data_IF_087304793541
#
_entry.id   IF_087304793541
#
_cell.length_a   1.000
_cell.length_b   1.000
_cell.length_c   1.000
_cell.angle_alpha   90.00
_cell.angle_beta   90.00
_cell.angle_gamma   90.00
#
_symmetry.space_group_name_H-M   'P 1'
#
loop_
_entity.id
_entity.type
_entity.pdbx_description
1 polymer ?
#
# COMPACT_ATOMS: atom_id res chain seq x y z
N UNK A 1 16.27 -2.18 7.16
CA UNK A 1 15.44 -2.60 8.61
C UNK A 1 13.77 -2.07 7.14
N UNK A 2 13.57 -3.60 7.54
CA UNK A 2 11.66 -3.52 7.52
C UNK A 2 10.61 -2.98 8.58
N UNK A 3 10.39 -1.75 8.71
CA UNK A 3 9.36 -1.56 9.53
C UNK A 3 7.45 -1.56 9.34
N UNK A 4 7.04 -2.50 9.13
CA UNK A 4 5.80 -2.89 8.48
C UNK A 4 4.85 -2.04 9.61
N UNK A 5 4.31 -0.86 9.75
CA UNK A 5 3.72 -0.31 11.17
C UNK A 5 2.17 -0.58 10.70
N UNK A 6 1.56 -1.57 11.90
CA UNK A 6 0.00 -2.03 11.26
C UNK A 6 -0.94 -0.69 11.19
N UNK A 7 -0.48 0.40 11.59
CA UNK A 7 -1.43 1.44 11.10
C UNK A 7 -1.71 2.27 10.10
N UNK A 8 -2.88 2.39 9.73
CA UNK A 8 -4.12 2.83 10.32
C UNK A 8 -5.09 1.70 9.92
N UNK A 9 -4.71 -0.03 10.32
CA UNK A 9 -5.49 -0.89 9.91
C UNK A 9 -6.39 -0.66 10.88
N UNK A 10 -7.61 -1.38 11.16
CA UNK A 10 -8.72 -1.75 11.91
C UNK A 10 -7.84 -2.82 12.86
N UNK A 11 -8.44 -2.55 14.43
CA UNK A 11 -9.31 -1.95 14.80
C UNK A 11 -8.66 -0.76 14.85
N UNK A 12 -9.70 0.64 15.10
CA UNK A 12 -9.61 1.86 15.17
C UNK A 12 -9.21 2.47 17.22
N UNK A 13 -8.18 2.19 17.24
CA UNK A 13 -7.89 2.47 19.09
C UNK A 13 -6.57 3.22 18.78
N UNK A 14 -6.98 4.76 19.44
CA UNK A 14 -6.06 5.62 19.44
C UNK A 14 -5.82 5.79 20.91
N UNK A 15 -4.34 6.64 20.89
CA UNK A 15 -4.58 7.44 22.72
C UNK A 15 -5.11 8.05 22.65
N UNK A 16 -5.60 8.97 23.58
CA UNK A 16 -6.21 10.36 23.96
C UNK A 16 -5.49 11.32 23.21
N UNK A 17 -4.41 11.64 23.66
CA UNK A 17 -3.12 12.81 23.16
C UNK A 17 -3.16 12.67 21.73
N UNK A 18 -3.60 12.20 21.08
CA UNK A 18 -4.05 11.91 19.77
C UNK A 18 -5.30 12.14 19.09
N UNK A 19 -6.22 11.29 19.68
CA UNK A 19 -7.52 12.25 19.66
C UNK A 19 -7.67 12.81 20.10
N UNK A 20 -7.50 13.58 20.72
CA UNK A 20 -7.92 15.11 21.51
C UNK A 20 -7.74 16.13 20.27
N UNK A 21 -6.63 16.05 19.55
CA UNK A 21 -6.65 17.11 18.53
C UNK A 21 -7.46 17.32 17.67
N UNK A 22 -9.01 16.01 17.70
CA UNK A 22 -9.76 15.92 16.80
C UNK A 22 -10.99 16.41 17.15
N UNK A 23 -10.96 16.63 18.76
CA UNK A 23 -12.28 16.76 19.52
C UNK A 23 -13.97 17.78 19.17
N UNK A 24 -12.84 18.87 18.17
CA UNK A 24 -13.96 20.11 17.85
C UNK A 24 -14.31 19.80 16.46
N UNK A 25 -13.52 18.70 15.42
CA UNK A 25 -14.12 18.55 14.17
C UNK A 25 -15.94 17.95 14.54
N UNK A 26 -16.29 18.22 13.42
CA UNK A 26 -17.73 17.73 13.05
C UNK A 26 -17.40 16.51 11.84
N UNK A 27 -16.56 15.68 12.33
CA UNK A 27 -16.39 14.72 11.36
C UNK A 27 -16.54 13.02 12.64
N UNK A 28 -16.99 11.83 12.10
CA UNK A 28 -17.39 10.48 13.01
C UNK A 28 -16.03 10.09 13.40
N UNK A 29 -16.98 9.87 14.93
CA UNK A 29 -15.56 8.91 15.84
C UNK A 29 -14.60 8.03 15.06
N UNK A 30 -15.57 7.43 14.25
CA UNK A 30 -14.13 6.76 13.27
C UNK A 30 -13.58 7.21 12.97
N UNK A 31 -13.47 8.38 12.12
CA UNK A 31 -12.60 9.26 11.09
C UNK A 31 -11.89 9.80 11.79
N UNK A 32 -12.31 10.65 13.49
CA UNK A 32 -11.46 11.24 14.37
C UNK A 32 -10.51 9.97 14.82
N UNK A 33 -10.88 8.90 15.32
CA UNK A 33 -9.58 7.63 15.52
C UNK A 33 -8.96 7.57 14.47
N UNK A 34 -9.19 7.63 13.20
CA UNK A 34 -8.73 7.06 12.03
C UNK A 34 -7.41 8.23 11.99
N UNK A 35 -7.63 9.51 12.11
CA UNK A 35 -6.66 10.75 11.89
C UNK A 35 -5.77 10.62 13.17
N UNK A 36 -6.16 10.55 14.22
CA UNK A 36 -5.51 10.18 15.31
C UNK A 36 -4.67 9.27 15.24
N UNK A 37 -4.15 8.10 14.63
CA UNK A 37 -3.80 7.01 14.34
C UNK A 37 -3.04 7.07 13.51
N UNK A 38 -3.20 7.89 12.07
CA UNK A 38 -2.53 8.74 11.32
C UNK A 38 -1.21 9.90 11.77
N UNK A 39 -2.09 10.46 12.87
CA UNK A 39 -0.71 11.18 13.18
C UNK A 39 -0.21 10.60 14.83
N UNK A 40 -0.47 9.27 15.03
CA UNK A 40 0.46 8.42 16.19
C UNK A 40 1.09 8.21 15.02
N UNK A 41 1.28 7.40 13.84
CA UNK A 41 2.03 7.10 12.66
C UNK A 41 3.09 7.82 12.46
N UNK A 42 2.60 9.02 11.74
CA UNK A 42 3.57 10.44 11.51
C UNK A 42 4.67 11.10 13.13
N UNK A 43 3.77 10.79 14.14
CA UNK A 43 4.74 11.08 15.28
C UNK A 43 5.85 9.49 15.48
N UNK A 44 5.63 8.32 15.26
CA UNK A 44 6.30 7.72 15.03
C UNK A 44 7.57 7.14 14.17
N UNK A 45 7.14 8.01 13.16
CA UNK A 45 8.24 8.12 12.19
C UNK A 45 9.21 9.17 12.62
N UNK A 46 8.83 10.19 12.97
CA UNK A 46 9.65 11.37 13.42
C UNK A 46 10.11 10.93 14.64
N UNK A 47 10.14 10.17 15.62
CA UNK A 47 11.16 9.28 16.22
C UNK A 47 12.42 8.51 15.98
N UNK A 48 11.71 7.52 14.65
CA UNK A 48 12.84 6.79 14.34
C UNK A 48 13.57 7.61 13.35
N UNK A 49 13.14 8.91 12.77
CA UNK A 49 14.46 9.40 11.74
C UNK A 49 15.70 10.29 13.04
N UNK A 50 14.80 10.22 14.36
CA UNK A 50 15.39 11.32 15.26
C UNK A 50 16.75 10.28 15.75
N UNK A 51 16.45 8.79 16.32
CA UNK A 51 16.84 7.95 16.71
C UNK A 51 17.86 7.85 15.32
N UNK A 52 17.95 7.89 14.20
CA UNK A 52 19.04 7.42 13.20
C UNK A 52 19.97 8.60 12.90
N UNK A 53 19.09 9.84 13.72
CA UNK A 53 20.30 10.86 13.62
C UNK A 53 21.02 11.15 14.41
N UNK A 54 20.35 10.75 16.19
CA UNK A 54 21.20 10.98 17.20
C UNK A 54 22.26 9.74 17.39
N UNK A 55 22.21 8.52 16.11
CA UNK A 55 22.65 7.31 16.18
C UNK A 55 24.22 7.31 15.00
N UNK A 56 23.87 9.09 14.06
CA UNK A 56 24.91 9.24 13.26
C UNK A 56 24.12 8.28 12.28
N UNK A 57 23.81 7.54 11.07
CA UNK A 57 23.35 6.53 10.56
C UNK A 57 22.42 7.28 9.22
N UNK A 58 22.09 8.84 9.86
CA UNK A 58 21.34 9.67 8.84
C UNK A 58 21.41 9.65 7.94
N UNK A 59 22.50 10.03 8.03
CA UNK A 59 23.40 10.58 6.70
C UNK A 59 23.72 9.64 5.63
N UNK A 60 23.66 8.58 6.08
CA UNK A 60 24.13 7.41 4.73
C UNK A 60 22.70 6.20 4.72
N UNK A 61 21.55 6.81 4.88
CA UNK A 61 20.29 5.72 5.23
C UNK A 61 19.76 6.74 3.62
N UNK A 62 18.41 5.78 3.27
CA UNK A 62 17.84 5.88 2.35
C UNK A 62 16.48 5.74 2.85
N UNK A 63 15.17 6.35 2.87
CA UNK A 63 14.01 6.24 3.51
C UNK A 63 13.01 6.08 2.91
N UNK A 64 12.45 4.87 2.92
CA UNK A 64 11.26 4.44 1.68
C UNK A 64 10.38 4.26 2.06
N UNK A 65 8.89 4.90 2.37
CA UNK A 65 7.93 5.04 2.43
C UNK A 65 6.80 4.65 2.02
N UNK A 66 6.18 3.44 2.15
CA UNK A 66 4.94 3.38 1.12
C UNK A 66 3.39 2.49 2.07
N UNK A 67 2.79 2.99 1.37
CA UNK A 67 1.16 2.39 1.92
C UNK A 67 1.12 0.71 1.09
N UNK A 68 0.34 0.06 1.59
CA UNK A 68 0.19 -1.58 1.45
C UNK A 68 -0.99 -1.50 0.31
N UNK A 69 -2.21 -0.58 0.51
CA UNK A 69 -3.02 -0.28 -0.61
C UNK A 69 -3.47 1.09 -0.54
N UNK A 70 -4.46 1.60 -1.34
CA UNK A 70 -5.27 2.63 -0.98
C UNK A 70 -6.30 2.68 -0.11
N UNK A 71 -6.69 3.44 0.42
CA UNK A 71 -8.01 3.43 1.75
C UNK A 71 -8.78 2.57 1.70
N UNK A 72 -9.83 2.40 2.53
CA UNK A 72 -10.94 1.78 2.61
C UNK A 72 -11.86 3.08 2.82
N UNK A 73 -12.50 3.42 1.92
CA UNK A 73 -13.38 4.73 1.95
C UNK A 73 -14.79 4.31 2.31
N UNK A 74 -15.55 2.47 2.19
CA UNK A 74 -16.48 2.43 3.28
C UNK A 74 -16.61 2.38 4.67
N UNK A 75 -15.11 2.24 5.07
CA UNK A 75 -14.48 3.02 6.51
C UNK A 75 -14.41 4.69 6.70
N UNK A 76 -13.49 4.69 7.87
CA UNK A 76 -12.97 6.00 7.69
C UNK A 76 -11.89 6.46 7.13
N UNK A 77 -11.52 6.25 6.49
CA UNK A 77 -10.05 6.44 5.65
C UNK A 77 -10.72 7.32 4.30
N UNK A 78 -9.99 7.98 2.86
CA UNK A 78 -10.63 9.14 1.82
C UNK A 78 -9.03 8.72 0.91
N UNK A 79 -9.73 8.49 -0.01
CA UNK A 79 -8.82 8.16 -1.17
C UNK A 79 -9.06 9.39 -2.41
N UNK A 80 -10.00 10.56 -1.68
CA UNK A 80 -10.13 11.54 -2.44
C UNK A 80 -8.82 12.56 -3.31
N UNK A 81 -8.71 12.70 -4.65
CA UNK A 81 -9.76 13.09 -4.77
C UNK A 81 -9.86 11.20 -6.17
N UNK A 82 -9.04 10.70 -5.70
CA UNK A 82 -9.08 9.63 -6.72
C UNK A 82 -10.54 8.28 -6.60
N UNK A 83 -10.59 7.55 -7.50
CA UNK A 83 -11.65 6.77 -7.87
C UNK A 83 -11.44 5.71 -6.78
N UNK A 84 -12.65 5.19 -6.07
CA UNK A 84 -12.65 3.83 -5.72
C UNK A 84 -11.69 3.81 -3.94
N UNK A 85 -11.38 2.22 -3.80
CA UNK A 85 -11.17 2.02 -2.46
C UNK A 85 -10.26 0.67 -2.46
N UNK A 86 -9.83 0.19 -1.48
CA UNK A 86 -9.27 -0.95 -0.85
C UNK A 86 -9.59 -1.89 -1.46
N UNK A 87 -9.31 -2.71 -2.17
CA UNK A 87 -9.93 -4.01 -2.94
C UNK A 87 -11.04 -3.71 -4.60
N UNK A 88 -10.46 -2.60 -4.81
CA UNK A 88 -10.78 -1.89 -6.16
C UNK A 88 -9.19 -2.19 -6.70
N UNK A 89 -9.59 -1.73 -8.21
CA UNK A 89 -8.66 -1.51 -9.55
C UNK A 89 -8.77 -0.34 -9.84
N UNK A 90 -9.23 0.57 -8.94
CA UNK A 90 -9.53 1.90 -9.40
C UNK A 90 -8.28 2.47 -8.49
N UNK A 91 -7.80 3.98 -9.13
CA UNK A 91 -6.72 4.80 -8.78
C UNK A 91 -6.85 4.66 -7.05
N UNK A 92 -8.26 4.74 -6.47
CA UNK A 92 -7.96 5.09 -4.87
C UNK A 92 -7.57 3.58 -4.52
N UNK A 93 -7.67 2.62 -5.06
CA UNK A 93 -7.36 1.05 -4.51
C UNK A 93 -5.65 0.41 -4.82
N UNK A 94 -5.24 1.06 -5.80
CA UNK A 94 -4.05 0.65 -6.33
C UNK A 94 -3.22 1.68 -6.38
N UNK A 95 -3.17 2.67 -6.18
CA UNK A 95 -2.39 3.92 -6.42
C UNK A 95 -2.26 4.45 -4.89
N UNK A 96 -1.19 3.99 -4.07
CA UNK A 96 -0.53 3.82 -3.06
C UNK A 96 0.32 5.33 -2.60
N UNK A 97 0.08 5.75 -1.56
CA UNK A 97 0.64 6.75 -0.96
C UNK A 97 2.19 6.38 -0.92
N UNK A 98 3.51 6.75 -1.38
CA UNK A 98 4.86 6.43 -1.82
C UNK A 98 5.43 7.94 -1.44
N UNK A 99 6.81 7.82 -0.74
CA UNK A 99 8.24 8.86 -0.68
C UNK A 99 9.36 7.89 -0.70
N UNK A 100 10.81 8.57 -1.30
CA UNK A 100 11.74 8.22 -0.79
C UNK A 100 12.37 9.14 -0.44
N UNK A 101 13.50 8.99 0.52
CA UNK A 101 14.15 10.93 1.15
C UNK A 101 15.66 10.07 1.41
N UNK A 102 16.70 10.77 0.96
CA UNK A 102 18.14 10.34 1.51
C UNK A 102 18.74 11.95 1.41
N UNK A 103 19.28 11.91 2.64
CA UNK A 103 20.57 12.97 2.60
C UNK A 103 21.46 12.92 1.69
N UNK A 104 21.94 11.76 1.03
CA UNK A 104 23.03 10.94 0.24
C UNK A 104 22.67 11.45 -1.23
N UNK A 105 21.77 11.73 -1.01
CA UNK A 105 21.01 12.22 -2.62
C UNK A 105 19.88 13.24 -3.26
N UNK A 106 20.33 13.77 -3.51
CA UNK A 106 19.56 15.28 -4.19
C UNK A 106 18.27 14.83 -4.51
N UNK A 107 17.20 14.20 -4.47
CA UNK A 107 15.99 13.51 -4.63
C UNK A 107 14.91 13.59 -4.61
N UNK A 108 14.79 15.42 -3.42
CA UNK A 108 14.12 15.53 -2.54
C UNK A 108 12.93 16.69 -3.93
N UNK A 109 11.68 16.93 -4.08
CA UNK A 109 11.67 17.38 -4.87
C UNK A 109 10.70 16.66 -6.62
N UNK A 110 11.54 15.59 -6.27
CA UNK A 110 10.80 14.99 -8.10
C UNK A 110 9.62 13.86 -7.44
N UNK A 111 8.92 14.29 -8.44
CA UNK A 111 7.96 13.29 -8.76
C UNK A 111 8.26 11.56 -9.51
N UNK A 112 8.01 10.84 -8.29
CA UNK A 112 8.50 9.62 -8.62
C UNK A 112 7.54 8.86 -9.79
N UNK A 113 6.65 9.93 -10.11
CA UNK A 113 5.85 8.99 -11.18
C UNK A 113 6.30 9.32 -12.92
N UNK A 114 6.83 10.82 -12.34
CA UNK A 114 7.87 10.83 -14.00
C UNK A 114 9.45 9.87 -13.95
N UNK A 115 9.84 9.83 -12.60
CA UNK A 115 10.87 8.72 -12.61
C UNK A 115 10.24 7.72 -13.23
N UNK A 116 9.33 6.98 -12.95
CA UNK A 116 8.80 5.63 -12.94
C UNK A 116 8.36 5.72 -14.53
N UNK A 117 7.80 6.40 -15.16
CA UNK A 117 6.96 6.78 -16.55
C UNK A 117 8.41 6.62 -17.70
N UNK A 118 9.47 7.11 -17.31
CA UNK A 118 11.07 7.15 -18.34
C UNK A 118 11.75 6.08 -18.04
N UNK A 119 11.03 4.86 -17.96
CA UNK A 119 11.42 3.38 -18.28
C UNK A 119 12.50 3.45 -19.15
N UNK A 120 13.18 4.77 -20.05
CA UNK A 120 14.24 4.21 -20.87
C UNK A 120 15.57 4.40 -19.77
N UNK A 121 16.11 4.67 -18.91
CA UNK A 121 17.77 4.88 -18.23
C UNK A 121 17.76 4.79 -16.61
N UNK A 122 16.60 4.35 -16.15
CA UNK A 122 17.10 3.80 -15.23
C UNK A 122 17.67 2.02 -14.75
N UNK A 123 18.88 2.25 -13.85
CA UNK A 123 19.58 0.98 -13.61
C UNK A 123 18.92 0.12 -13.12
N UNK A 124 17.73 0.45 -12.10
CA UNK A 124 16.92 -0.41 -10.84
C UNK A 124 15.31 -0.67 -11.83
N UNK A 125 15.25 -1.75 -12.27
CA UNK A 125 13.96 -1.83 -13.22
C UNK A 125 12.72 -2.53 -11.84
N UNK A 126 12.78 -2.92 -10.58
CA UNK A 126 12.34 -3.15 -9.93
C UNK A 126 11.75 -2.07 -8.58
N UNK A 127 10.94 -1.39 -8.79
CA UNK A 127 10.15 -0.85 -7.69
C UNK A 127 8.65 -0.97 -8.42
N UNK A 128 8.47 -2.30 -8.09
CA UNK A 128 6.71 -2.71 -8.23
C UNK A 128 5.98 -2.11 -7.21
N UNK A 129 5.29 -0.52 -7.51
CA UNK A 129 4.33 -0.31 -6.82
C UNK A 129 2.63 -1.04 -7.64
N UNK A 130 1.96 -1.64 -6.52
CA UNK A 130 0.88 -2.16 -6.90
C UNK A 130 -0.07 -2.43 -7.94
N UNK A 131 -0.29 -3.23 -8.35
CA UNK A 131 -0.75 -3.82 -9.50
C UNK A 131 -1.66 -2.49 -10.35
N UNK A 132 -1.78 -1.98 -11.56
CA UNK A 132 -2.16 -1.46 -11.88
C UNK A 132 -2.84 -2.20 -13.48
N UNK A 133 -4.67 -2.09 -13.32
CA UNK A 133 -5.13 -2.67 -14.53
C UNK A 133 -6.13 -2.14 -15.58
N UNK A 134 -6.01 -1.63 -16.46
CA UNK A 134 -6.84 -1.91 -17.91
C UNK A 134 -7.88 -0.81 -18.06
N UNK A 135 -8.13 -0.13 -16.96
CA UNK A 135 -8.85 0.70 -16.76
C UNK A 135 -7.82 2.15 -17.33
N UNK A 136 -7.52 1.83 -16.75
CA UNK A 136 -6.03 2.79 -16.24
C UNK A 136 -5.03 3.03 -17.64
N UNK A 137 -4.73 2.08 -18.13
CA UNK A 137 -3.80 2.17 -19.50
C UNK A 137 -4.84 3.04 -20.77
N UNK A 138 -5.71 2.73 -20.59
CA UNK A 138 -6.37 3.83 -22.21
C UNK A 138 -6.28 4.93 -21.77
N UNK A 139 -6.55 5.69 -21.05
CA UNK A 139 -6.39 6.46 -20.76
C UNK A 139 -4.87 7.14 -20.85
N UNK A 140 -4.03 6.64 -19.92
CA UNK A 140 -2.54 7.17 -20.06
C UNK A 140 -1.65 6.43 -20.94
N UNK A 141 -2.40 5.92 -21.74
CA UNK A 141 -1.37 5.04 -23.01
C UNK A 141 -1.82 5.74 -24.09
N UNK A 142 -3.20 6.15 -24.03
CA UNK A 142 -3.88 7.15 -24.89
C UNK A 142 -3.31 8.99 -24.65
N UNK A 143 -2.39 9.09 -23.56
CA UNK A 143 -2.02 10.29 -23.24
C UNK A 143 -3.17 11.33 -22.28
N UNK A 144 -4.31 10.72 -22.14
CA UNK A 144 -5.25 11.19 -21.90
C UNK A 144 -5.13 11.57 -19.80
N UNK A 145 -4.99 12.82 -19.44
CA UNK A 145 -4.91 12.90 -18.17
C UNK A 145 -6.12 12.82 -17.56
N UNK A 146 -6.64 11.83 -17.11
CA UNK A 146 -8.12 11.43 -16.27
C UNK A 146 -7.76 11.10 -14.86
N UNK A 147 -6.96 11.16 -13.99
CA UNK A 147 -6.50 10.70 -12.79
C UNK A 147 -7.58 9.99 -11.80
N UNK A 148 -8.93 10.69 -12.29
CA UNK A 148 -9.98 10.45 -11.31
C UNK A 148 -10.89 9.36 -12.07
N UNK A 149 -10.59 8.71 -13.00
CA UNK A 149 -11.03 7.67 -13.85
C UNK A 149 -12.95 8.12 -13.69
N UNK A 150 -13.26 9.63 -14.27
CA UNK A 150 -14.40 9.74 -14.66
C UNK A 150 -14.99 9.12 -16.43
N UNK A 151 -14.36 9.23 -17.08
CA UNK A 151 -14.29 9.16 -18.26
C UNK A 151 -13.83 7.64 -19.03
N UNK A 152 -15.49 6.70 -19.05
CA UNK A 152 -14.68 5.49 -20.07
C UNK A 152 -14.12 5.43 -21.65
N UNK A 153 -13.41 5.19 -22.36
CA UNK A 153 -12.65 5.83 -23.07
C UNK A 153 -12.32 4.19 -23.86
N UNK A 154 -13.38 3.40 -24.11
CA UNK A 154 -13.54 1.73 -24.46
C UNK A 154 -13.93 2.01 -26.08
N UNK A 155 -14.65 2.82 -26.35
CA UNK A 155 -15.18 2.88 -27.15
C UNK A 155 -14.67 3.70 -28.09
N UNK A 156 -13.74 4.86 -27.69
CA UNK A 156 -13.03 5.80 -28.39
C UNK A 156 -11.66 5.60 -28.62
N UNK A 157 -10.94 4.62 -27.86
CA UNK A 157 -9.65 3.72 -28.12
C UNK A 157 -10.07 2.07 -28.82
N UNK A 158 -10.34 1.80 -29.68
CA UNK A 158 -10.85 0.15 -29.28
C UNK A 158 -9.31 -0.46 -29.99
N UNK A 159 -8.31 -0.18 -30.52
CA UNK A 159 -6.99 -0.36 -30.83
C UNK A 159 -6.43 -0.43 -29.66
N UNK A 160 -6.33 0.32 -28.69
CA UNK A 160 -5.52 -0.05 -27.46
C UNK A 160 -6.36 -1.02 -26.16
N UNK A 161 -7.70 -0.64 -26.39
CA UNK A 161 -8.55 -2.01 -25.80
C UNK A 161 -7.94 -3.54 -26.33
N UNK A 162 -7.93 -3.41 -27.63
CA UNK A 162 -6.85 -4.92 -28.09
C UNK A 162 -5.62 -5.08 -27.84
N UNK A 163 -4.80 -3.96 -27.70
CA UNK A 163 -3.57 -3.98 -26.99
C UNK A 163 -3.55 -4.54 -25.91
N UNK A 164 -3.98 -4.02 -25.34
CA UNK A 164 -4.14 -4.33 -23.35
C UNK A 164 -4.79 -5.81 -23.07
N UNK A 165 -6.06 -6.20 -24.17
CA UNK A 165 -6.26 -7.11 -23.75
C UNK A 165 -5.16 -8.25 -24.32
N UNK A 166 -4.36 -8.32 -25.45
CA UNK A 166 -3.43 -9.10 -25.41
C UNK A 166 -2.37 -9.00 -24.74
N UNK A 167 -1.48 -8.02 -24.29
CA UNK A 167 -1.07 -7.64 -22.61
C UNK A 167 -1.57 -8.60 -21.75
N UNK A 168 -2.74 -9.04 -21.77
CA UNK A 168 -3.33 -9.29 -20.34
C UNK A 168 -3.73 -10.97 -20.71
N UNK A 169 -3.65 -11.91 -22.03
CA UNK A 169 -3.76 -12.73 -22.80
C UNK A 169 -2.04 -13.64 -22.36
N UNK A 170 -1.34 -12.36 -22.48
CA UNK A 170 0.18 -12.83 -22.67
C UNK A 170 1.01 -13.19 -21.32
N UNK A 171 0.68 -12.26 -20.00
CA UNK A 171 0.36 -12.47 -18.74
C UNK A 171 -0.43 -13.32 -17.97
N UNK A 172 -1.61 -13.71 -18.44
CA UNK A 172 -2.30 -14.74 -18.56
C UNK A 172 -1.42 -16.30 -18.66
N UNK A 173 -0.71 -16.60 -19.63
CA UNK A 173 0.19 -17.79 -19.96
C UNK A 173 1.37 -17.86 -19.19
N UNK A 174 1.31 -16.87 -17.92
CA UNK A 174 2.51 -17.16 -17.35
C UNK A 174 1.97 -17.77 -15.86
N UNK A 175 0.45 -17.37 -15.33
CA UNK A 175 0.23 -17.67 -14.01
C UNK A 175 0.38 -18.64 -13.76
N UNK A 176 0.62 -19.04 -12.46
CA UNK A 176 1.22 -20.32 -11.91
C UNK A 176 -0.89 -20.28 -10.92
N UNK A 177 -1.09 -21.44 -11.44
CA UNK A 177 -2.66 -21.47 -10.80
C UNK A 177 -2.44 -21.29 -9.14
N UNK A 178 -3.71 -20.71 -8.89
CA UNK A 178 -3.60 -20.16 -7.37
C UNK A 178 -3.97 -21.47 -6.90
N UNK A 179 -3.32 -21.65 -5.99
CA UNK A 179 -3.62 -22.88 -5.03
C UNK A 179 -4.55 -22.67 -3.55
N UNK A 180 -5.92 -22.48 -3.62
CA UNK A 180 -6.56 -22.49 -2.31
C UNK A 180 -6.22 -23.43 -1.66
N UNK A 181 -5.44 -23.27 -0.60
CA UNK A 181 -4.95 -24.16 0.39
C UNK A 181 -6.88 -24.41 1.31
N UNK A 182 -6.85 -25.34 1.77
CA UNK A 182 -8.03 -25.96 3.03
C UNK A 182 -7.71 -25.52 3.91
N UNK A 183 -8.30 -24.52 4.77
CA UNK A 183 -7.63 -24.06 6.09
C UNK A 183 -7.40 -25.08 7.37
N UNK A 184 -6.48 -25.17 7.33
CA UNK A 184 -5.80 -25.96 8.40
C UNK A 184 -6.14 -26.20 10.23
N UNK A 185 -7.47 -26.95 10.34
CA UNK A 185 -7.79 -26.58 12.21
C UNK A 185 -6.60 -26.76 12.82
N UNK A 186 -5.07 -27.55 12.59
CA UNK A 186 -4.12 -27.61 13.68
C UNK A 186 -3.59 -25.59 13.86
N UNK A 187 -4.15 -24.98 12.55
CA UNK A 187 -3.78 -23.40 13.23
C UNK A 187 -4.10 -22.94 14.06
N UNK A 188 -5.61 -23.51 14.28
CA UNK A 188 -6.60 -22.46 15.22
C UNK A 188 -5.71 -22.56 16.49
N UNK A 189 -6.16 -21.19 17.29
CA UNK A 189 -5.59 -20.98 18.92
C UNK A 189 -6.32 -21.82 19.79
N UNK A 190 -7.80 -21.97 19.22
CA UNK A 190 -8.31 -23.24 20.78
C UNK A 190 -7.52 -24.69 20.72
N UNK A 191 -6.88 -24.94 20.31
CA UNK A 191 -5.73 -26.14 19.76
C UNK A 191 -4.42 -25.40 20.08
N UNK A 192 -4.24 -24.36 20.73
CA UNK A 192 -2.47 -23.67 20.89
C UNK A 192 -2.45 -23.38 21.76
N UNK A 193 -3.11 -23.37 22.45
CA UNK A 193 -3.15 -22.62 24.25
C UNK A 193 -3.38 -20.98 24.08
N UNK A 194 -3.80 -20.65 23.21
CA UNK A 194 -4.84 -19.23 22.36
C UNK A 194 -4.06 -18.18 21.75
N UNK A 195 -2.77 -19.13 21.08
CA UNK A 195 -1.86 -18.38 20.22
C UNK A 195 -2.24 -19.37 18.45
N UNK A 196 -2.16 -18.13 17.50
CA UNK A 196 -2.15 -18.85 15.96
C UNK A 196 -0.49 -19.19 16.00
N UNK A 197 -0.91 -20.56 15.05
CA UNK A 197 0.35 -21.15 14.79
C UNK A 197 0.12 -21.76 13.55
N UNK A 198 1.12 -21.71 12.62
CA UNK A 198 1.36 -22.17 11.34
C UNK A 198 0.44 -23.64 10.74
N UNK A 199 0.22 -24.15 11.47
CA UNK A 199 -0.88 -25.40 11.46
C UNK A 199 0.35 -26.37 11.13
N UNK A 200 1.07 -26.46 10.62
CA UNK A 200 2.18 -27.14 9.86
C UNK A 200 2.62 -27.79 10.55
N UNK A 201 3.66 -27.38 11.88
CA UNK A 201 4.25 -27.57 12.58
C UNK A 201 3.71 -28.45 13.71
N UNK A 202 4.20 -29.73 14.40
CA UNK A 202 3.86 -30.17 15.10
C UNK A 202 4.53 -30.07 16.45
N UNK A 203 3.95 -29.20 17.99
CA UNK A 203 4.69 -28.90 19.02
C UNK A 203 5.31 -29.70 19.37
N UNK A 204 5.18 -31.05 19.01
CA UNK A 204 6.08 -32.43 19.82
C UNK A 204 7.26 -32.39 19.07
N UNK A 205 7.80 -31.78 18.09
CA UNK A 205 9.14 -32.24 17.92
C UNK A 205 10.02 -31.26 17.71
N UNK A 206 9.64 -30.26 19.24
CA UNK A 206 10.19 -29.54 19.74
C UNK A 206 10.78 -29.55 21.16
N UNK A 207 10.46 -30.65 21.35
CA UNK A 207 10.44 -31.06 23.16
C UNK A 207 11.49 -32.26 22.84
N UNK A 208 11.74 -32.47 21.68
CA UNK A 208 12.88 -34.07 21.31
C UNK A 208 14.13 -33.35 21.44
N UNK A 209 14.34 -32.49 21.71
CA UNK A 209 16.26 -31.83 22.13
C UNK A 209 16.06 -31.38 23.47
#
# INVERSE_FOLDING_TARGET
MYFAYPTPHTPLESESKFYNMYNESKMSEQRKHYLALMTLMDHSVGNLVSSLKAEGMYHNSIIIFTSDNGGEIFGPSSNYPYRGSKLSLYEGGVRSTAFVHSPLYDIDGYDLSDVLSNEADSPRKEVVLNIDLITLFIAGAAGINDPREKKNMVEEFPKKVTELQQALIKYKKQFIIEKIMKIDPRGFPENNGGNWIPGWCDINEFNAI
#
